data_IF_735677089540
#
_entry.id   IF_735677089540
#
_cell.length_a   1.000
_cell.length_b   1.000
_cell.length_c   1.000
_cell.angle_alpha   90.00
_cell.angle_beta   90.00
_cell.angle_gamma   90.00
#
_symmetry.space_group_name_H-M   'P 1'
#
loop_
_entity.id
_entity.type
_entity.pdbx_description
1 polymer ?
#
# COMPACT_ATOMS: atom_id res chain seq x y z
N UNK A 1 10.81 17.51 5.90
CA UNK A 1 9.36 17.43 6.98
C UNK A 1 8.18 18.51 6.27
N UNK A 2 8.73 19.93 6.69
CA UNK A 2 7.80 21.19 6.14
C UNK A 2 7.35 20.81 4.65
N UNK A 3 8.26 20.97 3.69
CA UNK A 3 7.44 20.41 2.17
C UNK A 3 6.91 19.32 1.34
N UNK A 4 7.28 17.77 2.91
CA UNK A 4 6.02 16.92 2.86
C UNK A 4 5.32 17.52 2.75
N UNK A 5 4.75 18.32 3.95
CA UNK A 5 3.71 18.45 4.61
C UNK A 5 2.92 19.48 3.73
N UNK A 6 3.27 20.36 2.94
CA UNK A 6 3.04 21.31 1.92
C UNK A 6 2.52 20.84 0.69
N UNK A 7 2.89 19.92 -0.10
CA UNK A 7 3.13 18.91 -0.98
C UNK A 7 1.90 18.31 -1.49
N UNK A 8 1.72 17.10 -0.33
CA UNK A 8 0.75 16.21 -0.33
C UNK A 8 -0.91 16.98 0.26
N UNK A 9 -2.05 16.95 -0.16
CA UNK A 9 -3.14 17.12 0.30
C UNK A 9 -3.95 16.64 1.82
N UNK A 10 -4.33 17.07 2.51
CA UNK A 10 -4.70 16.71 3.79
C UNK A 10 -6.27 16.26 3.68
N UNK A 11 -6.82 15.17 3.58
CA UNK A 11 -8.08 14.38 3.63
C UNK A 11 -8.57 14.65 4.98
N UNK A 12 -9.46 15.34 4.97
CA UNK A 12 -10.52 15.32 6.18
C UNK A 12 -11.75 14.73 6.20
N UNK A 13 -11.97 13.66 7.02
CA UNK A 13 -13.06 13.11 7.40
C UNK A 13 -13.29 13.28 8.58
N UNK A 14 -14.97 14.10 9.24
CA UNK A 14 -15.42 15.16 9.88
C UNK A 14 -16.74 14.19 10.19
N UNK A 15 -17.17 14.25 11.27
CA UNK A 15 -18.66 13.52 11.90
C UNK A 15 -19.83 14.60 11.38
N UNK A 16 -19.48 15.66 11.30
CA UNK A 16 -20.34 17.24 10.91
C UNK A 16 -19.36 17.89 9.81
N UNK A 17 -20.28 18.97 9.13
CA UNK A 17 -19.84 20.00 8.05
C UNK A 17 -19.10 20.84 8.63
N UNK A 18 -19.94 21.67 9.42
CA UNK A 18 -19.27 22.52 10.42
C UNK A 18 -17.28 22.07 10.66
N UNK A 19 -17.57 21.03 11.95
CA UNK A 19 -16.11 20.67 12.25
C UNK A 19 -14.96 20.48 11.22
N UNK A 20 -15.53 19.72 10.04
CA UNK A 20 -14.78 19.71 8.55
C UNK A 20 -14.35 20.78 8.52
N UNK A 21 -15.01 21.83 7.99
CA UNK A 21 -14.79 23.53 7.57
C UNK A 21 -13.36 24.41 8.69
N UNK A 22 -14.17 23.99 9.71
CA UNK A 22 -13.11 24.37 10.72
C UNK A 22 -11.74 23.71 10.70
N UNK A 23 -11.80 22.31 10.77
CA UNK A 23 -10.14 21.62 10.36
C UNK A 23 -9.77 22.23 9.10
N UNK A 24 -10.40 22.16 7.70
CA UNK A 24 -9.96 22.84 6.79
C UNK A 24 -9.46 24.02 6.42
N UNK A 25 -9.56 25.01 7.48
CA UNK A 25 -9.29 26.53 7.34
C UNK A 25 -8.43 26.84 7.80
N UNK A 26 -7.68 25.98 9.48
CA UNK A 26 -6.77 25.41 10.24
C UNK A 26 -5.46 24.98 9.19
N UNK A 27 -6.04 23.97 8.38
CA UNK A 27 -4.59 23.20 7.78
C UNK A 27 -3.92 24.93 6.53
N UNK A 28 -5.50 25.27 5.89
CA UNK A 28 -5.24 26.35 5.08
C UNK A 28 -4.82 27.76 5.05
N UNK A 29 -4.58 27.87 6.38
CA UNK A 29 -4.24 29.21 7.36
C UNK A 29 -2.45 28.94 6.79
N UNK A 30 -1.95 27.68 6.96
CA UNK A 30 -0.56 27.27 7.51
C UNK A 30 -0.09 27.04 5.83
N UNK A 31 -0.94 26.88 4.61
CA UNK A 31 -0.26 26.91 3.42
C UNK A 31 -0.61 25.67 2.98
N UNK A 32 -1.29 24.57 3.92
CA UNK A 32 -1.89 23.30 3.06
C UNK A 32 -2.58 23.27 2.39
N UNK A 33 -2.57 21.89 1.31
CA UNK A 33 -3.84 22.00 0.68
C UNK A 33 -4.51 20.91 1.81
N UNK A 34 -6.03 21.12 1.25
CA UNK A 34 -6.72 19.82 2.04
C UNK A 34 -7.95 19.59 0.84
N UNK A 35 -8.65 18.41 1.39
CA UNK A 35 -9.53 17.99 0.66
C UNK A 35 -10.71 17.28 1.94
N UNK A 36 -12.09 18.04 1.69
CA UNK A 36 -13.10 17.58 2.64
C UNK A 36 -13.66 16.14 1.92
N UNK A 37 -14.08 15.03 2.86
CA UNK A 37 -14.43 13.75 2.31
C UNK A 37 -16.13 13.92 3.12
N UNK A 38 -16.98 12.96 2.49
CA UNK A 38 -18.15 13.03 3.15
C UNK A 38 -18.19 12.08 4.18
N UNK A 39 -17.56 11.83 4.92
CA UNK A 39 -17.41 11.37 6.26
C UNK A 39 -16.08 10.53 7.20
N UNK A 40 -15.77 10.28 7.77
CA UNK A 40 -14.86 9.87 8.70
C UNK A 40 -14.91 8.41 8.14
N UNK A 41 -15.18 7.38 8.11
CA UNK A 41 -15.23 6.40 7.07
C UNK A 41 -14.71 6.22 6.08
N UNK A 42 -14.78 7.39 5.07
CA UNK A 42 -14.49 7.53 3.92
C UNK A 42 -12.93 7.82 3.91
N UNK A 43 -12.62 8.33 4.86
CA UNK A 43 -10.85 8.63 5.41
C UNK A 43 -10.43 7.45 5.87
N UNK A 44 -10.74 6.86 7.08
CA UNK A 44 -10.76 5.64 7.23
C UNK A 44 -10.10 4.25 6.46
N UNK A 45 -11.13 4.49 5.28
CA UNK A 45 -11.38 3.35 4.60
C UNK A 45 -9.85 3.52 2.99
N UNK A 46 -10.21 4.85 3.21
CA UNK A 46 -9.06 5.62 2.16
C UNK A 46 -7.27 5.03 3.10
N UNK A 47 -7.18 5.30 3.71
CA UNK A 47 -6.35 4.84 4.62
C UNK A 47 -5.49 3.74 4.67
N UNK A 48 -6.56 2.79 5.21
CA UNK A 48 -6.49 1.54 4.54
C UNK A 48 -6.22 0.95 3.32
N UNK A 49 -6.82 1.13 3.04
CA UNK A 49 -6.62 0.81 1.21
C UNK A 49 -5.93 1.61 0.88
N UNK A 50 -5.00 2.92 1.00
CA UNK A 50 -4.28 3.26 0.36
C UNK A 50 -3.08 2.46 0.91
N UNK A 51 -2.37 1.78 2.19
CA UNK A 51 -1.25 1.09 2.93
C UNK A 51 -1.15 -0.12 2.40
N UNK A 52 -2.21 -0.59 1.99
CA UNK A 52 -2.90 -2.22 1.61
C UNK A 52 -2.24 -2.08 -0.16
N UNK A 53 -2.90 -1.00 -1.16
CA UNK A 53 -2.10 -1.14 -2.28
C UNK A 53 -0.67 -0.59 -2.08
N UNK A 54 0.18 -0.63 -1.53
CA UNK A 54 1.34 -0.55 -1.60
C UNK A 54 1.81 -1.84 -1.44
N UNK A 55 1.00 -2.77 -0.28
CA UNK A 55 1.41 -3.98 0.34
C UNK A 55 0.97 -5.05 -0.72
N UNK A 56 0.21 -4.86 -1.75
CA UNK A 56 -0.38 -5.51 -2.95
C UNK A 56 1.03 -5.96 -3.63
N UNK A 57 1.56 -4.02 -3.90
CA UNK A 57 1.87 -4.06 -5.44
C UNK A 57 3.66 -4.92 -5.11
N UNK A 58 3.86 -4.88 -3.84
CA UNK A 58 5.05 -5.50 -2.97
C UNK A 58 4.68 -7.07 -3.10
N UNK A 59 4.16 -7.45 -2.41
CA UNK A 59 3.68 -9.18 -2.57
C UNK A 59 3.37 -9.06 -4.23
N UNK A 60 2.84 -8.67 -5.30
CA UNK A 60 2.77 -9.16 -6.60
C UNK A 60 4.29 -8.90 -7.01
N UNK A 61 5.36 -8.31 -6.34
CA UNK A 61 6.46 -8.31 -6.78
C UNK A 61 7.53 -9.48 -5.97
N UNK A 62 7.06 -9.95 -4.67
CA UNK A 62 7.91 -10.97 -4.39
C UNK A 62 7.22 -12.21 -4.83
N UNK A 63 5.63 -12.10 -5.65
CA UNK A 63 5.46 -13.45 -6.97
C UNK A 63 6.13 -13.57 -7.95
N UNK A 64 6.47 -12.42 -8.44
CA UNK A 64 7.21 -12.54 -9.83
C UNK A 64 8.83 -12.84 -9.37
N UNK A 65 9.54 -12.65 -8.51
CA UNK A 65 10.96 -12.63 -7.88
C UNK A 65 10.70 -14.35 -7.96
N UNK A 66 9.63 -14.55 -7.62
CA UNK A 66 9.36 -16.59 -7.18
C UNK A 66 9.76 -17.21 -8.26
N UNK A 67 8.74 -16.86 -9.36
CA UNK A 67 8.80 -17.05 -10.99
C UNK A 67 10.58 -17.10 -11.41
N UNK A 68 10.59 -15.68 -11.37
CA UNK A 68 12.18 -15.70 -11.92
C UNK A 68 13.49 -16.63 -11.21
N UNK A 69 13.11 -16.95 -9.71
CA UNK A 69 14.41 -17.87 -9.39
C UNK A 69 13.76 -19.12 -9.65
N UNK A 70 12.68 -19.76 -10.13
CA UNK A 70 12.28 -21.04 -10.13
C UNK A 70 12.62 -21.26 -11.72
N UNK A 71 13.01 -19.91 -12.30
CA UNK A 71 13.38 -20.19 -13.73
C UNK A 71 14.66 -19.54 -13.97
N UNK A 72 15.59 -19.21 -12.96
CA UNK A 72 17.04 -18.85 -13.29
C UNK A 72 17.07 -17.66 -14.23
N UNK A 73 15.94 -16.74 -13.91
CA UNK A 73 16.09 -15.61 -15.01
C UNK A 73 16.43 -14.42 -13.43
N UNK A 74 16.72 -12.98 -14.77
CA UNK A 74 16.60 -11.78 -13.75
C UNK A 74 15.67 -11.20 -13.76
N UNK A 75 15.04 -10.98 -11.97
CA UNK A 75 13.57 -10.03 -11.63
C UNK A 75 14.25 -8.77 -12.63
N UNK A 76 15.18 -8.29 -12.48
CA UNK A 76 15.41 -6.41 -12.79
C UNK A 76 15.13 -6.58 -14.33
N UNK A 77 15.06 -8.11 -15.28
CA UNK A 77 15.34 -7.56 -16.59
C UNK A 77 13.57 -8.11 -16.82
N UNK A 78 13.21 -8.85 -15.93
CA UNK A 78 11.34 -9.31 -16.43
C UNK A 78 10.61 -7.84 -16.03
N UNK A 79 11.14 -7.04 -15.13
CA UNK A 79 9.82 -5.73 -14.34
C UNK A 79 10.35 -4.80 -15.02
N UNK A 80 11.44 -4.72 -15.84
CA UNK A 80 11.70 -3.49 -16.76
C UNK A 80 11.02 -3.13 -17.91
N UNK A 81 10.20 -4.13 -18.42
CA UNK A 81 9.36 -4.12 -19.52
C UNK A 81 8.00 -3.29 -19.14
N UNK A 82 8.15 -3.60 -17.47
CA UNK A 82 6.54 -2.44 -16.57
C UNK A 82 7.02 -1.25 -16.70
N UNK A 83 7.90 -0.59 -17.06
CA UNK A 83 8.24 0.90 -17.34
C UNK A 83 8.05 1.45 -18.51
N UNK A 84 8.17 0.37 -19.64
CA UNK A 84 7.39 0.89 -21.19
C UNK A 84 5.92 1.37 -20.44
N UNK A 85 4.92 0.96 -19.92
CA UNK A 85 3.49 1.18 -20.16
C UNK A 85 3.02 1.98 -18.87
N UNK A 86 2.71 2.99 -19.41
CA UNK A 86 2.35 4.51 -19.38
C UNK A 86 1.45 4.60 -18.42
N UNK A 87 0.55 3.33 -17.79
CA UNK A 87 -0.52 3.69 -17.18
C UNK A 87 -0.15 2.65 -16.00
N UNK A 88 0.84 1.98 -15.57
CA UNK A 88 1.53 1.11 -15.05
C UNK A 88 1.75 1.98 -13.66
N UNK A 89 1.95 2.18 -12.49
CA UNK A 89 2.50 2.80 -11.69
C UNK A 89 4.41 2.89 -12.07
N UNK A 90 4.89 4.06 -12.14
CA UNK A 90 5.96 3.92 -12.21
C UNK A 90 6.56 4.26 -11.47
N UNK A 91 7.01 3.34 -11.13
CA UNK A 91 8.17 3.13 -9.96
C UNK A 91 8.04 1.27 -9.57
N UNK A 92 9.42 0.51 -9.86
CA UNK A 92 9.44 -0.76 -9.64
C UNK A 92 9.29 -0.91 -7.82
N UNK A 93 8.94 -1.99 -7.90
CA UNK A 93 8.43 -2.33 -6.48
C UNK A 93 9.97 -3.46 -5.81
N UNK A 94 10.48 -3.18 -4.57
CA UNK A 94 11.65 -3.92 -4.50
C UNK A 94 10.84 -5.47 -4.14
N UNK A 95 10.87 -6.79 -3.79
CA UNK A 95 10.37 -8.16 -4.01
C UNK A 95 11.02 -8.46 -2.06
N UNK A 96 11.15 -7.04 -1.24
CA UNK A 96 11.27 -7.42 0.19
C UNK A 96 10.31 -7.81 0.54
N UNK A 97 10.62 -8.16 2.27
CA UNK A 97 9.66 -8.24 3.07
C UNK A 97 8.88 -7.01 3.26
N UNK A 98 7.43 -7.28 3.47
CA UNK A 98 6.66 -6.17 3.93
C UNK A 98 6.48 -5.95 5.28
N UNK A 99 7.91 -4.98 5.79
CA UNK A 99 7.77 -4.94 7.43
C UNK A 99 6.82 -3.71 8.34
N UNK A 100 7.62 -2.82 9.23
CA UNK A 100 6.87 -1.72 9.34
C UNK A 100 5.53 -2.06 10.37
N UNK A 101 5.56 -0.49 10.57
CA UNK A 101 3.59 -0.73 10.97
C UNK A 101 2.02 -0.72 10.50
N UNK A 102 2.88 -0.14 9.50
CA UNK A 102 1.24 0.48 8.61
C UNK A 102 0.50 -1.12 7.49
N UNK A 103 1.54 -1.51 6.81
CA UNK A 103 0.57 -2.29 6.14
C UNK A 103 -0.11 -3.76 6.30
N UNK A 104 0.95 -4.11 7.29
CA UNK A 104 0.71 -5.52 7.33
C UNK A 104 -0.65 -5.48 8.50
N UNK A 105 -0.49 -4.14 9.70
CA UNK A 105 -1.63 -4.09 10.60
C UNK A 105 -2.71 -3.42 10.07
N UNK A 106 -2.89 -2.85 9.19
CA UNK A 106 -3.93 -2.38 8.07
C UNK A 106 -4.60 -3.42 7.20
N UNK A 107 -3.93 -4.55 7.06
CA UNK A 107 -4.71 -5.39 6.07
C UNK A 107 -5.40 -6.45 7.25
N UNK A 108 -4.69 -6.33 8.56
CA UNK A 108 -5.49 -7.22 9.60
C UNK A 108 -6.73 -6.10 10.01
N UNK A 109 -6.63 -5.02 10.33
CA UNK A 109 -7.88 -4.39 10.47
C UNK A 109 -9.08 -4.77 9.67
N UNK A 110 -8.38 -4.90 8.20
CA UNK A 110 -9.16 -4.72 6.91
C UNK A 110 -10.13 -6.45 7.16
N UNK A 111 -8.99 -7.27 7.18
CA UNK A 111 -9.92 -8.73 7.49
C UNK A 111 -10.62 -8.80 8.34
N UNK A 112 -10.65 -8.38 10.02
CA UNK A 112 -11.35 -8.47 11.13
C UNK A 112 -12.61 -7.77 10.49
N UNK A 113 -13.21 -7.21 9.10
CA UNK A 113 -14.30 -6.36 9.06
C UNK A 113 -14.56 -7.23 7.61
N UNK A 114 -14.00 -7.38 7.24
CA UNK A 114 -13.99 -7.84 5.21
C UNK A 114 -13.49 -8.97 5.01
N UNK A 115 -13.75 -10.41 4.99
CA UNK A 115 -13.30 -11.34 4.39
C UNK A 115 -12.79 -11.34 3.09
N UNK A 116 -11.39 -11.45 2.62
CA UNK A 116 -11.19 -11.17 1.24
C UNK A 116 -9.89 -11.90 1.21
N UNK A 117 -10.16 -12.89 0.31
CA UNK A 117 -8.73 -13.95 -0.57
C UNK A 117 -8.07 -13.33 -0.71
N UNK A 118 -8.17 -12.05 -1.40
CA UNK A 118 -7.07 -11.16 -2.22
C UNK A 118 -5.79 -10.50 -0.63
N UNK A 119 -7.00 -9.84 0.25
CA UNK A 119 -5.41 -9.75 1.60
C UNK A 119 -5.04 -11.13 2.29
N UNK A 120 -5.66 -12.00 2.19
CA UNK A 120 -5.10 -13.44 2.79
C UNK A 120 -3.94 -13.57 1.78
N UNK A 121 -4.23 -13.42 0.29
CA UNK A 121 -2.90 -14.16 -0.30
C UNK A 121 -1.23 -12.71 -0.34
N UNK A 122 -1.81 -11.47 0.16
CA UNK A 122 -0.44 -10.72 0.37
C UNK A 122 -0.28 -11.03 1.55
N UNK A 123 -0.52 -11.52 2.82
CA UNK A 123 -0.19 -11.78 3.96
C UNK A 123 0.21 -13.71 3.62
N UNK A 124 -0.11 -14.22 3.03
CA UNK A 124 0.92 -15.46 2.74
C UNK A 124 1.95 -15.12 1.76
N UNK A 125 1.87 -14.59 0.62
CA UNK A 125 3.00 -13.65 0.37
C UNK A 125 4.14 -13.44 0.57
N UNK A 126 3.45 -12.47 2.15
CA UNK A 126 4.95 -11.46 3.07
C UNK A 126 5.24 -12.93 4.00
N UNK A 127 4.56 -13.63 4.54
CA UNK A 127 4.65 -14.88 5.80
C UNK A 127 5.58 -15.45 4.71
N UNK A 128 5.45 -16.21 3.31
CA UNK A 128 6.50 -17.13 2.72
C UNK A 128 7.46 -16.44 2.51
N UNK A 129 7.90 -14.82 2.65
CA UNK A 129 9.23 -13.88 2.17
C UNK A 129 9.94 -14.03 2.97
N UNK A 130 8.91 -13.91 4.41
CA UNK A 130 9.48 -13.52 5.83
C UNK A 130 10.49 -15.41 6.20
N UNK A 131 9.47 -16.53 5.69
CA UNK A 131 10.30 -17.93 6.17
C UNK A 131 11.20 -18.51 5.04
N UNK A 132 10.84 -17.99 3.74
CA UNK A 132 11.93 -18.35 2.96
C UNK A 132 13.34 -17.70 2.91
N UNK A 133 14.33 -18.28 3.45
CA UNK A 133 14.57 -19.57 2.87
C UNK A 133 14.05 -20.14 1.33
N UNK A 134 15.30 -20.73 0.42
CA UNK A 134 15.52 -20.68 -1.09
C UNK A 134 14.09 -21.35 -1.29
N UNK A 135 14.01 -21.96 -2.64
CA UNK A 135 12.79 -22.30 -3.36
C UNK A 135 12.31 -23.70 -3.52
N UNK A 136 12.85 -24.32 -2.10
CA UNK A 136 12.12 -25.52 -1.77
C UNK A 136 10.55 -25.31 -0.78
N UNK A 137 10.05 -24.07 -0.40
CA UNK A 137 9.04 -24.00 0.97
C UNK A 137 8.13 -23.47 -0.42
N UNK A 138 7.53 -24.21 -1.28
CA UNK A 138 6.40 -24.32 -2.65
C UNK A 138 5.98 -25.85 -2.29
N UNK A 139 6.70 -26.68 -1.56
CA UNK A 139 5.98 -28.26 -2.04
C UNK A 139 5.70 -28.92 -0.24
N UNK A 140 5.72 -28.42 0.84
CA UNK A 140 4.65 -28.55 2.20
C UNK A 140 3.43 -27.52 2.50
#
# INVERSE_FOLDING_TARGET
>A
MQDEMLRYAKFVGALDLPSGQRAVEHFEEVGMKTKLLSSPEASEIAKLTETTYFGLLIAWAQEVERYCVKLGINYDEVVSFYEEIKFFPPVKYFPGEIGGHCVMPNIDILLQKFPSALLQAIVQSNTLRQKNLGPEGWLT
#
